data_IF_852459450640
#
_entry.id   IF_852459450640
#
_cell.length_a   1.000
_cell.length_b   1.000
_cell.length_c   1.000
_cell.angle_alpha   90.00
_cell.angle_beta   90.00
_cell.angle_gamma   90.00
#
_symmetry.space_group_name_H-M   'P 1'
#
loop_
_entity.id
_entity.type
_entity.pdbx_description
1 polymer ?
#
# COMPACT_ATOMS: atom_id res chain seq x y z
N UNK A 1 -1.57 6.70 -18.27
CA UNK A 1 -1.56 7.04 -16.93
C UNK A 1 -2.39 8.48 -16.51
N UNK A 2 -2.99 7.86 -15.40
CA UNK A 2 -3.57 8.81 -14.41
C UNK A 2 -2.83 9.61 -13.51
N UNK A 3 -3.00 11.19 -13.37
CA UNK A 3 -2.51 11.74 -12.34
C UNK A 3 -3.15 12.22 -11.51
N UNK A 4 -3.19 11.79 -9.82
CA UNK A 4 -3.81 12.62 -9.28
C UNK A 4 -3.31 13.84 -8.14
N UNK A 5 -4.04 14.66 -8.07
CA UNK A 5 -3.05 15.71 -6.90
C UNK A 5 -3.91 15.74 -5.54
N UNK A 6 -2.67 15.16 -4.68
CA UNK A 6 -3.22 15.38 -3.48
C UNK A 6 -2.32 16.07 -2.59
N UNK A 7 -3.12 17.09 -1.62
CA UNK A 7 -3.11 18.18 -0.93
C UNK A 7 -2.85 17.82 0.70
N UNK A 8 -1.71 18.06 1.30
CA UNK A 8 -1.21 17.40 2.41
C UNK A 8 -0.95 19.20 3.53
N UNK A 9 -1.48 18.69 4.57
CA UNK A 9 -1.10 20.26 5.58
C UNK A 9 -1.17 19.65 6.86
N UNK A 10 -1.17 20.40 8.19
CA UNK A 10 -0.97 20.50 8.97
C UNK A 10 -2.31 19.60 9.40
N UNK A 11 -3.48 19.84 8.98
CA UNK A 11 -4.98 19.95 8.73
C UNK A 11 -5.25 18.24 8.77
N UNK A 12 -4.38 17.83 7.71
CA UNK A 12 -4.91 16.35 7.11
C UNK A 12 -3.20 15.91 6.17
N UNK A 13 -3.04 15.13 7.19
CA UNK A 13 -1.86 14.30 6.90
C UNK A 13 -2.07 13.86 5.82
N UNK A 14 -0.70 13.35 4.84
CA UNK A 14 -0.73 12.79 2.99
C UNK A 14 -0.97 11.17 4.05
N UNK A 15 -0.62 10.77 4.61
CA UNK A 15 -1.34 9.07 4.76
C UNK A 15 -3.28 9.27 5.19
N UNK A 16 -3.60 10.06 5.23
CA UNK A 16 -4.81 10.38 5.91
C UNK A 16 -5.65 11.10 4.49
N UNK A 17 -4.94 11.87 3.57
CA UNK A 17 -5.20 12.27 2.45
C UNK A 17 -5.37 10.79 0.97
N UNK A 18 -4.24 10.28 1.04
CA UNK A 18 -3.85 9.02 0.39
C UNK A 18 -5.01 7.75 0.76
N UNK A 19 -5.18 7.70 1.60
CA UNK A 19 -6.33 7.10 2.19
C UNK A 19 -7.89 7.87 1.54
N UNK A 20 -7.75 8.77 1.60
CA UNK A 20 -9.42 9.39 1.26
C UNK A 20 -9.96 9.54 -0.30
N UNK A 21 -8.37 8.67 -0.72
CA UNK A 21 -8.36 8.99 -2.49
C UNK A 21 -8.46 7.06 -2.70
N UNK A 22 -8.53 6.16 -1.90
CA UNK A 22 -8.59 4.92 -1.99
C UNK A 22 -7.14 4.29 -2.26
N UNK A 23 -5.43 5.26 -1.73
CA UNK A 23 -4.43 4.94 -1.73
C UNK A 23 -4.39 4.88 -0.32
N UNK A 24 -3.41 3.23 -0.26
CA UNK A 24 -2.84 2.86 1.04
C UNK A 24 -1.50 3.38 1.21
N UNK A 25 -0.75 3.61 1.89
CA UNK A 25 0.91 4.22 2.08
C UNK A 25 0.96 3.14 2.53
N UNK A 26 2.77 3.09 1.99
CA UNK A 26 3.70 2.23 2.69
C UNK A 26 4.52 2.22 3.73
N UNK A 27 4.33 2.88 4.54
CA UNK A 27 4.61 3.79 5.76
C UNK A 27 3.82 5.14 6.53
N UNK A 28 3.23 4.75 7.71
CA UNK A 28 2.42 5.37 8.40
C UNK A 28 2.99 6.66 8.33
N UNK A 29 4.03 7.56 8.53
CA UNK A 29 4.50 8.94 8.55
C UNK A 29 5.19 9.36 7.27
N UNK A 30 6.21 8.79 6.47
CA UNK A 30 6.74 9.26 5.36
C UNK A 30 6.55 8.17 4.50
N UNK A 31 5.97 7.92 3.73
CA UNK A 31 5.64 7.09 2.22
C UNK A 31 5.97 7.57 0.87
N UNK A 32 6.67 6.54 0.83
CA UNK A 32 7.52 6.72 -0.61
C UNK A 32 6.37 6.44 -1.86
N UNK A 33 5.71 5.41 -1.20
CA UNK A 33 5.06 5.11 -2.16
C UNK A 33 3.77 4.47 -1.70
N UNK A 34 2.41 4.50 -2.68
CA UNK A 34 1.29 4.09 -1.94
C UNK A 34 0.91 3.10 -3.20
N UNK A 35 -0.15 2.15 -2.75
CA UNK A 35 -0.70 1.00 -3.30
C UNK A 35 -2.17 1.11 -3.29
N UNK A 36 -2.99 0.88 -4.46
CA UNK A 36 -4.37 0.76 -4.48
C UNK A 36 -5.05 -0.16 -3.12
N UNK A 37 -5.77 0.77 -2.20
CA UNK A 37 -6.92 -0.56 -1.53
C UNK A 37 -7.73 -1.14 -2.03
N UNK A 38 -7.89 -1.60 -3.15
CA UNK A 38 -8.75 -2.58 -4.03
C UNK A 38 -7.43 -3.63 -4.27
N UNK A 39 -6.51 -2.92 -4.80
CA UNK A 39 -5.44 -4.14 -4.99
C UNK A 39 -4.71 -4.91 -3.46
N UNK A 40 -4.72 -4.44 -2.44
CA UNK A 40 -4.31 -4.54 -1.17
C UNK A 40 -5.45 -5.77 -0.82
N UNK A 41 -7.19 -5.32 -0.76
CA UNK A 41 -8.25 -6.15 -0.79
C UNK A 41 -8.06 -7.76 -1.69
N UNK A 42 -7.54 -7.17 -3.05
CA UNK A 42 -7.48 -8.79 -3.73
C UNK A 42 -6.21 -9.01 -3.38
N UNK A 43 -4.93 -8.94 -2.96
CA UNK A 43 -3.90 -9.58 -2.40
C UNK A 43 -4.35 -10.35 -1.08
N UNK A 44 -5.43 -9.58 -0.54
CA UNK A 44 -5.72 -10.50 0.93
C UNK A 44 -6.14 -11.55 0.56
N UNK A 45 -7.09 -11.91 -0.42
CA UNK A 45 -7.46 -13.38 -0.90
C UNK A 45 -6.45 -14.15 -1.42
N UNK A 46 -5.22 -13.35 -2.77
CA UNK A 46 -4.69 -14.42 -3.10
C UNK A 46 -3.59 -14.83 -2.39
N UNK A 47 -3.24 -14.36 -1.56
CA UNK A 47 -2.65 -14.75 -0.25
C UNK A 47 -2.41 -15.93 0.78
N UNK A 48 -4.37 -15.65 1.04
CA UNK A 48 -5.02 -17.05 1.11
C UNK A 48 -4.72 -18.08 0.72
N UNK A 49 -4.36 -18.62 -1.17
CA UNK A 49 -4.09 -19.11 -2.08
C UNK A 49 -2.96 -19.55 -2.01
N UNK A 50 -2.18 -18.91 -2.19
CA UNK A 50 -0.89 -19.02 -2.36
C UNK A 50 0.34 -18.25 -1.37
N UNK A 51 0.90 -19.13 -0.77
CA UNK A 51 2.18 -18.42 0.04
C UNK A 51 3.06 -17.82 -0.61
N UNK A 52 3.16 -17.98 -1.91
CA UNK A 52 4.47 -16.76 -2.28
C UNK A 52 3.76 -15.92 -2.88
N UNK A 53 2.44 -15.52 -2.80
CA UNK A 53 1.77 -14.51 -3.44
C UNK A 53 2.42 -12.95 -3.55
N UNK A 54 3.04 -12.32 -2.64
CA UNK A 54 3.84 -11.27 -2.56
C UNK A 54 5.39 -11.04 -3.47
N UNK A 55 6.08 -12.06 -3.15
CA UNK A 55 7.13 -12.27 -4.28
C UNK A 55 6.72 -12.17 -5.64
N UNK A 56 5.67 -13.13 -6.05
CA UNK A 56 5.20 -13.48 -7.37
C UNK A 56 4.76 -11.68 -7.59
N UNK A 57 3.77 -11.46 -7.12
CA UNK A 57 3.17 -9.81 -7.42
C UNK A 57 3.61 -8.95 -7.20
N UNK A 58 5.36 -8.88 -6.22
CA UNK A 58 6.15 -8.01 -6.39
C UNK A 58 7.51 -7.98 -7.87
N UNK A 59 7.73 -9.37 -7.97
CA UNK A 59 8.47 -9.66 -9.28
C UNK A 59 7.35 -9.39 -10.69
N UNK A 60 6.32 -9.47 -10.72
CA UNK A 60 5.37 -9.37 -11.90
C UNK A 60 5.21 -7.54 -11.90
N UNK A 61 4.97 -7.32 -10.98
CA UNK A 61 4.93 -5.63 -10.74
C UNK A 61 5.87 -5.01 -11.30
N UNK A 62 7.64 -5.55 -11.15
CA UNK A 62 8.99 -4.86 -11.33
C UNK A 62 9.03 -5.66 -12.63
N UNK A 63 8.63 -6.55 -13.75
CA UNK A 63 8.40 -6.59 -14.68
C UNK A 63 7.95 -6.16 -15.71
N UNK A 64 6.68 -5.74 -15.15
CA UNK A 64 5.54 -4.77 -15.91
C UNK A 64 5.95 -3.26 -16.00
N UNK A 65 6.66 -2.68 -14.60
CA UNK A 65 6.93 -1.46 -15.41
C UNK A 65 8.21 -0.91 -15.69
N UNK A 66 9.15 -2.09 -15.43
CA UNK A 66 10.38 -2.36 -16.33
C UNK A 66 9.82 -2.12 -17.92
N UNK A 67 9.54 -2.98 -18.07
CA UNK A 67 8.84 -3.05 -19.32
C UNK A 67 8.48 -1.56 -19.99
N UNK A 68 7.91 -0.96 -19.43
CA UNK A 68 6.96 0.52 -19.77
C UNK A 68 8.06 1.48 -19.47
N UNK A 69 9.54 1.13 -19.05
CA UNK A 69 10.47 2.22 -18.92
C UNK A 69 9.94 3.10 -17.33
N UNK A 70 9.76 2.51 -17.08
CA UNK A 70 9.44 2.85 -15.33
C UNK A 70 10.14 2.15 -14.57
N UNK A 71 11.45 2.79 -13.74
CA UNK A 71 11.94 2.29 -13.05
C UNK A 71 12.04 3.37 -11.70
N UNK A 72 12.56 2.58 -10.51
CA UNK A 72 12.07 3.08 -9.16
C UNK A 72 13.66 3.41 -9.15
N UNK A 73 14.02 4.75 -8.72
CA UNK A 73 15.55 5.19 -8.60
C UNK A 73 15.70 5.39 -7.34
N UNK A 74 16.69 5.35 -6.31
CA UNK A 74 17.46 5.40 -5.35
C UNK A 74 17.56 7.11 -5.04
N UNK A 75 17.72 7.69 -4.07
CA UNK A 75 18.55 9.43 -4.21
C UNK A 75 19.65 9.24 -5.07
N UNK A 76 20.38 7.98 -4.97
CA UNK A 76 21.63 8.39 -5.78
C UNK A 76 21.37 7.73 -7.22
N UNK A 77 20.87 8.10 -7.67
CA UNK A 77 19.96 8.18 -8.65
C UNK A 77 20.51 6.25 -9.70
N UNK A 78 20.43 5.35 -8.74
CA UNK A 78 20.74 4.14 -8.71
C UNK A 78 19.15 3.51 -8.85
N UNK A 79 18.69 1.93 -9.68
CA UNK A 79 17.98 1.55 -9.89
C UNK A 79 17.71 0.50 -8.98
N UNK A 80 16.72 0.23 -8.05
CA UNK A 80 16.35 -0.20 -6.97
C UNK A 80 16.09 -1.34 -7.65
N UNK A 81 16.85 -2.57 -6.58
CA UNK A 81 16.58 -3.84 -6.62
C UNK A 81 15.16 -4.05 -6.14
N UNK A 82 14.22 -4.69 -6.24
CA UNK A 82 12.82 -5.13 -6.08
C UNK A 82 12.16 -4.00 -5.64
N UNK A 83 11.52 -3.15 -5.87
CA UNK A 83 11.48 -1.84 -5.52
C UNK A 83 9.99 -1.82 -4.47
N UNK A 84 9.52 -2.97 -5.01
CA UNK A 84 7.64 -3.26 -4.51
C UNK A 84 7.65 -4.18 -3.43
N UNK A 85 8.69 -4.92 -3.42
CA UNK A 85 7.95 -6.10 -2.17
C UNK A 85 8.56 -5.85 -0.61
N UNK A 86 9.01 -4.60 -0.56
CA UNK A 86 9.29 -4.10 1.02
C UNK A 86 7.88 -3.27 1.09
N UNK A 87 7.78 -2.21 0.39
CA UNK A 87 6.66 -1.64 0.05
C UNK A 87 5.30 -1.82 0.37
N UNK A 88 5.21 -2.87 -0.66
CA UNK A 88 3.97 -3.96 -0.16
C UNK A 88 3.58 -4.53 1.25
N UNK A 89 4.75 -5.23 1.39
CA UNK A 89 4.96 -5.79 2.63
C UNK A 89 4.24 -4.96 3.96
N UNK A 90 4.74 -3.92 3.91
CA UNK A 90 5.10 -3.17 5.09
C UNK A 90 3.56 -2.49 4.58
N UNK A 91 3.03 -2.21 2.95
CA UNK A 91 1.21 -1.97 3.61
C UNK A 91 0.77 -2.83 3.55
N UNK A 92 0.95 -3.94 3.48
CA UNK A 92 -0.46 -5.14 3.85
C UNK A 92 -0.06 -5.58 6.01
N UNK A 93 0.95 -4.96 5.82
CA UNK A 93 1.24 -5.33 7.88
C UNK A 93 0.14 -3.97 7.91
N UNK A 94 0.29 -2.52 7.58
CA UNK A 94 -0.54 -1.47 8.69
C UNK A 94 -1.27 -1.66 7.96
N UNK A 95 -1.77 -2.12 7.10
CA UNK A 95 -3.65 -2.18 6.43
C UNK A 95 -4.06 -3.60 7.39
N UNK A 96 -3.63 -4.40 7.80
CA UNK A 96 -4.13 -5.53 8.46
C UNK A 96 -4.27 -5.15 10.07
N UNK A 97 -3.05 -4.18 10.51
CA UNK A 97 -3.78 -3.92 12.06
C UNK A 97 -4.50 -2.95 11.68
N UNK A 98 -4.75 -2.07 10.87
CA UNK A 98 -6.16 -1.02 10.62
C UNK A 98 -7.25 -1.46 10.59
N UNK A 99 -7.61 -2.70 10.16
CA UNK A 99 -8.19 -3.52 9.71
C UNK A 99 -8.99 -4.18 11.13
N UNK A 100 -7.68 -4.36 11.83
CA UNK A 100 -7.94 -5.35 13.46
C UNK A 100 -8.44 -4.29 14.18
N UNK A 101 -8.18 -2.75 13.94
CA UNK A 101 -9.01 -1.94 15.26
C UNK A 101 -10.08 -1.08 14.78
N UNK A 102 -10.22 -1.31 13.27
CA UNK A 102 -12.15 -0.89 12.58
C UNK A 102 -12.82 -2.15 13.35
N UNK A 103 -12.10 -3.33 13.46
CA UNK A 103 -13.56 -4.24 13.54
C UNK A 103 -13.52 -4.23 14.48
N UNK A 104 -12.28 -4.30 16.10
CA UNK A 104 -12.49 -3.89 17.74
C UNK A 104 -13.25 -2.55 17.80
N UNK A 105 -13.26 -1.88 17.04
CA UNK A 105 -14.41 -0.33 17.66
C UNK A 105 -15.46 -0.99 17.03
N UNK A 106 -15.61 -1.54 16.11
CA UNK A 106 -17.19 -1.68 15.38
C UNK A 106 -17.54 -2.42 16.05
N UNK A 107 -17.33 -3.98 17.01
CA UNK A 107 -17.90 -4.62 18.11
C UNK A 107 -17.73 -3.85 19.23
N UNK A 108 -16.81 -3.05 19.74
CA UNK A 108 -16.79 -1.98 20.84
C UNK A 108 -18.88 -1.44 20.88
N UNK A 109 -18.77 -1.04 19.73
CA UNK A 109 -20.19 -0.16 19.40
C UNK A 109 -21.20 -1.20 19.35
N UNK A 110 -21.69 -2.08 18.99
CA UNK A 110 -22.06 -3.13 19.04
C UNK A 110 -22.24 -3.59 20.39
N UNK A 111 -21.51 -3.52 20.93
CA UNK A 111 -21.58 -4.25 22.65
C UNK A 111 -22.25 -3.04 23.62
N UNK A 112 -22.15 -1.82 23.14
CA UNK A 112 -22.96 -0.64 24.22
C UNK A 112 -24.47 -0.59 23.48
N UNK A 113 -24.63 -0.95 22.10
CA UNK A 113 -25.99 -0.63 22.18
C UNK A 113 -26.65 -1.84 22.45
#
# INVERSE_FOLDING_TARGET
FTSINVLSCDCSMLPQTLISHGLFPTAPSQPWMAVSVELLLFYCVLFKHSCDAINALAAALNTYYSRHGFRVNCYQGTTVKEPFRRGLSQAMQWYAILQAEVDKQVDNILQHC
#
